data_IF_279372450937
#
_entry.id   IF_279372450937
#
_cell.length_a   1.000
_cell.length_b   1.000
_cell.length_c   1.000
_cell.angle_alpha   90.00
_cell.angle_beta   90.00
_cell.angle_gamma   90.00
#
_symmetry.space_group_name_H-M   'P 1'
#
loop_
_entity.id
_entity.type
_entity.pdbx_description
1 polymer ?
#
# COMPACT_ATOMS: atom_id res chain seq x y z
N UNK A 1 23.17 16.85 -18.62
CA UNK A 1 22.87 16.57 -17.14
C UNK A 1 21.69 15.56 -17.65
N UNK A 2 21.68 14.50 -17.36
CA UNK A 2 20.66 13.12 -16.97
C UNK A 2 19.85 13.81 -15.82
N UNK A 3 18.35 13.78 -16.32
CA UNK A 3 17.16 14.52 -15.40
C UNK A 3 17.42 12.85 -14.27
N UNK A 4 17.28 12.80 -13.36
CA UNK A 4 16.96 11.94 -12.55
C UNK A 4 15.92 10.97 -12.77
N UNK A 5 16.04 9.82 -12.93
CA UNK A 5 15.38 9.18 -13.26
C UNK A 5 14.14 8.84 -11.86
N UNK A 6 12.62 9.39 -12.23
CA UNK A 6 12.23 9.46 -10.71
C UNK A 6 11.33 7.77 -10.56
N UNK A 7 11.74 7.86 -9.47
CA UNK A 7 11.48 6.35 -8.67
C UNK A 7 10.08 5.54 -9.72
N UNK A 8 9.39 4.68 -9.01
CA UNK A 8 8.37 3.87 -9.38
C UNK A 8 7.16 4.59 -8.77
N UNK A 9 7.46 5.23 -6.91
CA UNK A 9 6.64 5.39 -6.17
C UNK A 9 6.74 6.82 -6.88
N UNK A 10 7.41 7.73 -7.10
CA UNK A 10 6.91 8.76 -7.82
C UNK A 10 6.03 9.11 -8.83
N UNK A 11 6.23 8.10 -9.50
CA UNK A 11 5.51 7.79 -10.44
C UNK A 11 3.83 7.71 -10.94
N UNK A 12 3.57 6.15 -9.17
CA UNK A 12 1.86 6.15 -9.10
C UNK A 12 1.77 6.99 -7.90
N UNK A 13 2.63 8.05 -7.30
CA UNK A 13 2.22 9.13 -6.62
C UNK A 13 1.66 10.64 -7.99
N UNK A 14 1.81 10.65 -8.92
CA UNK A 14 1.53 11.78 -9.96
C UNK A 14 0.65 10.76 -10.68
N UNK A 15 0.11 9.62 -10.73
CA UNK A 15 -1.32 9.24 -11.20
C UNK A 15 -2.54 8.86 -10.64
N UNK A 16 -2.44 8.84 -8.98
CA UNK A 16 -3.31 9.08 -7.88
C UNK A 16 -4.05 10.40 -8.04
N UNK A 17 -3.61 11.50 -8.72
CA UNK A 17 -4.69 12.64 -8.44
C UNK A 17 -6.03 12.38 -8.83
N UNK A 18 -6.65 12.83 -7.67
CA UNK A 18 -8.14 12.63 -7.24
C UNK A 18 -8.52 11.59 -7.01
N UNK A 19 -9.92 12.27 -5.66
CA UNK A 19 -10.89 11.84 -5.31
C UNK A 19 -10.88 10.32 -5.01
N UNK A 20 -10.27 10.15 -3.70
CA UNK A 20 -10.46 9.13 -2.54
C UNK A 20 -11.22 9.07 -1.25
N UNK A 21 -12.49 8.44 -1.29
CA UNK A 21 -13.45 8.52 -0.07
C UNK A 21 -12.43 8.79 0.86
N UNK A 22 -12.87 9.12 2.48
CA UNK A 22 -12.31 9.36 4.01
C UNK A 22 -12.59 7.78 3.95
N UNK A 23 -12.06 7.23 5.34
CA UNK A 23 -12.05 6.58 5.93
C UNK A 23 -10.67 5.60 5.99
N UNK A 24 -10.76 4.34 6.73
CA UNK A 24 -9.48 3.63 6.93
C UNK A 24 -10.17 2.49 6.29
N UNK A 25 -8.80 1.82 5.35
CA UNK A 25 -8.60 0.61 4.23
C UNK A 25 -7.17 -0.44 4.83
N UNK A 26 -8.01 -1.51 4.92
CA UNK A 26 -6.93 -2.49 5.13
C UNK A 26 -5.79 -2.82 3.76
N UNK A 27 -5.07 -2.74 3.76
CA UNK A 27 -4.17 -3.51 2.54
C UNK A 27 -3.42 -4.88 2.84
N UNK A 28 -3.64 -6.18 1.86
CA UNK A 28 -3.07 -7.34 2.31
C UNK A 28 -2.60 -7.62 1.15
N UNK A 29 -1.24 -7.71 1.33
CA UNK A 29 -0.94 -8.14 -0.43
C UNK A 29 -0.23 -10.09 0.06
N UNK A 30 0.25 -10.27 -0.73
CA UNK A 30 1.37 -11.82 -0.71
C UNK A 30 1.89 -11.48 -2.18
N UNK A 31 3.18 -12.60 -2.11
CA UNK A 31 3.94 -12.67 -3.16
C UNK A 31 4.14 -14.04 -3.22
N UNK A 32 4.03 -14.54 -4.28
CA UNK A 32 3.94 -15.92 -5.53
C UNK A 32 5.79 -16.14 -5.39
N UNK A 33 6.61 -15.84 -4.00
CA UNK A 33 7.90 -16.84 -4.57
C UNK A 33 8.25 -17.96 -4.20
N UNK A 34 8.44 -18.71 -5.49
CA UNK A 34 9.18 -20.03 -5.74
C UNK A 34 9.61 -20.65 -4.76
N UNK A 35 10.41 -22.19 -4.25
CA UNK A 35 10.44 -22.38 -3.40
C UNK A 35 11.95 -21.82 -3.67
N UNK A 36 12.70 -21.16 -2.67
CA UNK A 36 13.74 -20.34 -2.61
C UNK A 36 13.47 -18.66 -3.14
N UNK A 37 12.53 -18.25 -3.37
CA UNK A 37 12.12 -16.80 -3.62
C UNK A 37 12.03 -16.37 -2.68
N UNK A 38 12.53 -14.70 -2.41
CA UNK A 38 12.22 -13.75 -1.44
C UNK A 38 11.76 -12.72 -2.27
N UNK A 39 10.59 -11.91 -1.68
CA UNK A 39 10.21 -10.54 -2.33
C UNK A 39 11.38 -9.89 -2.15
N UNK A 40 11.57 -9.10 -3.67
CA UNK A 40 13.07 -8.24 -3.49
C UNK A 40 12.82 -7.38 -3.17
N UNK A 41 13.99 -7.28 -2.43
CA UNK A 41 15.02 -6.67 -1.70
C UNK A 41 14.21 -4.33 -1.71
N UNK A 42 14.63 -4.55 -3.01
CA UNK A 42 13.77 -3.10 -4.01
C UNK A 42 12.05 -2.81 -3.78
N UNK A 43 11.38 -3.58 -3.73
CA UNK A 43 10.17 -3.68 -3.06
C UNK A 43 9.66 -3.07 -1.54
N UNK A 44 10.81 -3.53 -0.77
CA UNK A 44 10.24 -2.90 0.59
C UNK A 44 11.14 -1.63 0.66
N UNK A 45 11.88 -1.42 0.37
CA UNK A 45 12.80 0.04 0.06
C UNK A 45 11.58 1.23 -0.89
N UNK A 46 11.55 0.84 -1.98
CA UNK A 46 10.21 1.77 -2.45
C UNK A 46 8.78 1.46 -1.44
N UNK A 47 8.11 0.52 -0.72
CA UNK A 47 7.76 0.82 0.08
C UNK A 47 7.84 1.74 1.58
N UNK A 48 8.33 1.87 1.80
CA UNK A 48 9.40 2.94 2.85
C UNK A 48 9.06 4.18 2.33
N UNK A 49 9.58 4.45 1.12
CA UNK A 49 9.50 5.74 0.83
C UNK A 49 8.24 6.26 0.67
N UNK A 50 7.23 4.83 -0.04
CA UNK A 50 6.03 5.25 -0.69
C UNK A 50 5.05 6.19 0.89
N UNK A 51 5.46 5.22 2.10
CA UNK A 51 4.79 5.37 3.54
C UNK A 51 4.84 6.79 3.81
N UNK A 52 6.35 7.01 3.93
CA UNK A 52 7.15 7.93 4.29
C UNK A 52 6.26 9.44 3.41
N UNK A 53 5.97 9.25 2.29
CA UNK A 53 5.57 10.29 1.35
C UNK A 53 3.73 10.38 1.52
N UNK A 54 3.05 9.14 1.31
CA UNK A 54 1.80 9.40 1.69
C UNK A 54 1.55 9.75 3.57
N UNK A 55 2.07 9.21 3.87
CA UNK A 55 1.49 9.79 5.36
C UNK A 55 -0.18 8.55 5.87
N UNK A 56 -0.41 8.75 7.12
CA UNK A 56 -0.95 7.99 7.55
C UNK A 56 -1.34 6.30 6.94
N UNK A 57 -0.28 5.59 6.73
CA UNK A 57 -0.20 4.08 6.69
C UNK A 57 1.08 3.54 7.64
N UNK A 58 -0.12 2.27 7.98
CA UNK A 58 0.72 1.73 9.16
C UNK A 58 1.03 0.18 8.72
N UNK A 59 2.08 -0.42 9.37
CA UNK A 59 2.08 -1.96 9.23
C UNK A 59 1.54 -2.76 10.29
N UNK A 60 0.16 -3.35 10.21
CA UNK A 60 -0.37 -3.61 11.02
C UNK A 60 0.25 -5.28 11.10
N UNK A 61 0.64 -5.76 10.19
CA UNK A 61 1.49 -7.08 10.24
C UNK A 61 2.75 -7.06 9.13
N UNK A 62 3.48 -8.07 9.16
CA UNK A 62 4.84 -7.97 7.19
C UNK A 62 3.62 -7.66 6.26
N UNK A 63 2.71 -8.26 6.13
CA UNK A 63 2.05 -8.28 4.32
C UNK A 63 0.69 -7.63 4.69
N UNK A 64 0.54 -6.97 5.60
CA UNK A 64 -0.62 -6.19 5.82
C UNK A 64 -0.47 -4.77 6.33
N UNK A 65 -0.68 -3.90 5.66
CA UNK A 65 -1.16 -2.61 5.92
C UNK A 65 -2.27 -1.69 6.19
N UNK A 66 -2.31 -0.85 7.43
CA UNK A 66 -3.83 -0.42 7.01
C UNK A 66 -3.19 1.49 6.82
N UNK A 67 -4.41 1.56 5.98
CA UNK A 67 -3.82 2.99 4.93
C UNK A 67 -5.14 4.01 5.52
N UNK A 68 -4.94 5.10 5.71
CA UNK A 68 -5.81 6.56 5.94
C UNK A 68 -5.88 6.82 4.43
N UNK A 69 -7.38 7.01 4.26
CA UNK A 69 -7.80 7.19 2.33
C UNK A 69 -7.62 6.05 1.37
N UNK A 70 -8.19 6.15 0.67
CA UNK A 70 -8.71 5.46 -0.65
C UNK A 70 -7.12 5.27 -1.44
N UNK A 71 -6.92 6.82 -1.25
CA UNK A 71 -5.47 7.06 -2.08
C UNK A 71 -4.32 6.58 -1.58
N UNK A 72 -4.47 6.51 -0.49
CA UNK A 72 -3.00 5.57 -0.04
C UNK A 72 -2.77 3.95 -0.16
N UNK A 73 -4.06 3.27 0.08
CA UNK A 73 -4.33 2.25 -0.14
C UNK A 73 -4.07 1.69 -1.81
N UNK A 74 -4.39 2.47 -2.38
CA UNK A 74 -4.14 2.13 -3.94
C UNK A 74 -2.87 2.71 -4.57
N UNK A 75 -2.02 3.33 -3.79
CA UNK A 75 -0.86 3.76 -4.16
C UNK A 75 -0.20 2.47 -3.52
N UNK A 76 0.04 2.07 -2.37
CA UNK A 76 0.74 0.72 -1.70
C UNK A 76 -0.04 -0.64 -3.22
N UNK A 77 -1.54 -1.04 -3.34
CA UNK A 77 -1.50 -1.64 -4.12
C UNK A 77 -0.91 -1.57 -5.44
N UNK A 78 -1.11 -0.62 -6.43
CA UNK A 78 -0.04 -0.23 -7.69
C UNK A 78 1.38 -0.61 -7.16
N UNK A 79 1.77 -0.48 -5.95
CA UNK A 79 3.58 -1.02 -5.37
C UNK A 79 3.65 -2.54 -5.95
N UNK A 80 2.71 -3.12 -4.95
CA UNK A 80 2.99 -4.18 -4.88
C UNK A 80 2.26 -5.23 -6.24
N UNK A 81 1.64 -4.89 -6.96
CA UNK A 81 1.48 -5.07 -8.67
C UNK A 81 2.85 -4.72 -9.41
N UNK A 82 3.17 -4.03 -9.38
CA UNK A 82 4.32 -3.33 -10.41
C UNK A 82 5.55 -4.59 -9.91
N UNK A 83 5.72 -5.32 -8.32
CA UNK A 83 6.27 -6.23 -8.16
C UNK A 83 6.30 -7.66 -8.39
N UNK A 84 4.82 -7.60 -8.98
CA UNK A 84 4.43 -9.31 -9.05
C UNK A 84 3.92 -9.78 -8.03
N UNK A 85 3.67 -8.65 -6.88
CA UNK A 85 2.45 -9.58 -6.04
C UNK A 85 0.81 -9.11 -6.00
N UNK A 86 0.36 -10.48 -5.12
CA UNK A 86 -1.27 -10.05 -5.23
C UNK A 86 -1.26 -8.96 -4.03
N UNK A 87 -2.84 -8.58 -4.35
CA UNK A 87 -3.15 -7.57 -3.42
C UNK A 87 -4.44 -7.27 -3.22
N UNK A 88 -5.38 -7.31 -2.25
CA UNK A 88 -6.51 -7.15 -1.70
C UNK A 88 -6.59 -5.86 -0.75
N UNK A 89 -8.22 -4.89 -1.28
CA UNK A 89 -7.88 -3.68 0.14
C UNK A 89 -9.50 -3.65 0.11
N UNK A 90 -9.30 -3.85 1.42
CA UNK A 90 -10.83 -3.56 1.87
C UNK A 90 -10.79 -2.33 2.96
N UNK A 91 -12.13 -1.83 2.89
CA UNK A 91 -12.53 -0.99 3.79
C UNK A 91 -12.85 -1.38 5.16
N UNK A 92 -12.54 -0.56 6.32
CA UNK A 92 -12.83 -0.88 7.59
C UNK A 92 -13.77 -0.01 8.31
N UNK A 93 -14.41 -0.61 8.90
CA UNK A 93 -15.71 -0.14 9.25
C UNK A 93 -15.43 -0.21 10.64
N UNK A 94 -15.64 0.19 11.83
CA UNK A 94 -15.63 -0.31 13.01
C UNK A 94 -16.89 -0.49 13.39
N UNK A 95 -17.12 -1.71 13.89
CA UNK A 95 -18.45 -1.75 14.91
C UNK A 95 -17.92 -0.92 16.04
N UNK A 96 -19.31 -0.41 16.55
CA UNK A 96 -19.80 0.70 17.50
C UNK A 96 -20.13 -0.40 18.41
N UNK A 97 -19.95 -0.54 19.79
CA UNK A 97 -20.10 -1.49 20.73
C UNK A 97 -21.84 -1.35 20.73
N UNK A 98 -22.31 -1.62 20.54
CA UNK A 98 -23.90 -2.39 20.56
C UNK A 98 -23.15 -3.34 21.79
N UNK A 99 -23.33 -3.40 22.78
CA UNK A 99 -23.58 -3.74 24.00
C UNK A 99 -24.65 -5.08 23.64
N UNK A 100 -24.19 -6.44 24.07
CA UNK A 100 -25.44 -7.72 23.75
C UNK A 100 -26.26 -7.21 25.65
N UNK A 101 -27.77 -6.33 25.08
CA UNK A 101 -28.25 -6.30 25.79
C UNK A 101 -28.96 -7.85 26.00
#
# INVERSE_FOLDING_TARGET
>A
MSVPRKSIADKLLLELECTGEDGDYLVVYDFSVGRGGRIPLRFYRNLRILIERLGGVDFIQKSVLLCKGRRAALAVAKLVEHYGGNVRIFQVVERGAEGCQ
#
